data_IF_718503683336
#
_entry.id   IF_718503683336
#
_cell.length_a   1.000
_cell.length_b   1.000
_cell.length_c   1.000
_cell.angle_alpha   90.00
_cell.angle_beta   90.00
_cell.angle_gamma   90.00
#
_symmetry.space_group_name_H-M   'P 1'
#
loop_
_entity.id
_entity.type
_entity.pdbx_description
1 polymer ?
#
# COMPACT_ATOMS: atom_id res chain seq x y z
N UNK A 1 -9.20 -1.89 -8.64
CA UNK A 1 -8.30 -2.84 -8.26
C UNK A 1 -8.42 -3.02 -7.47
N UNK A 2 -9.64 -2.79 -6.42
CA UNK A 2 -10.22 -3.78 -5.39
C UNK A 2 -10.68 -5.33 -5.99
N UNK A 3 -11.65 -5.41 -6.42
CA UNK A 3 -11.78 -6.74 -6.95
C UNK A 3 -10.43 -7.65 -6.87
N UNK A 4 -9.39 -7.54 -8.34
CA UNK A 4 -8.19 -8.42 -8.49
C UNK A 4 -7.82 -8.55 -6.93
N UNK A 5 -7.48 -7.69 -6.19
CA UNK A 5 -6.93 -7.42 -4.74
C UNK A 5 -7.75 -8.65 -3.84
N UNK A 6 -8.63 -8.71 -3.89
CA UNK A 6 -9.70 -9.22 -2.98
C UNK A 6 -9.68 -10.91 -3.33
N UNK A 7 -9.84 -10.87 -4.78
CA UNK A 7 -9.87 -12.09 -5.70
C UNK A 7 -8.50 -12.88 -5.19
N UNK A 8 -7.41 -12.50 -5.29
CA UNK A 8 -6.18 -12.48 -5.34
C UNK A 8 -5.44 -13.24 -4.01
N UNK A 9 -5.78 -12.03 -3.39
CA UNK A 9 -5.36 -12.48 -1.54
C UNK A 9 -6.13 -13.20 -0.62
N UNK A 10 -5.97 -14.39 0.00
CA UNK A 10 -6.76 -14.71 0.81
C UNK A 10 -7.05 -14.40 1.81
N UNK A 11 -7.91 -14.32 2.59
CA UNK A 11 -7.85 -13.58 4.01
C UNK A 11 -7.72 -14.70 4.91
N UNK A 12 -6.07 -14.94 5.43
CA UNK A 12 -5.60 -16.06 6.42
C UNK A 12 -4.43 -15.21 6.80
N UNK A 13 -4.84 -15.25 8.57
CA UNK A 13 -4.11 -14.91 9.41
C UNK A 13 -3.15 -15.41 9.74
N UNK A 14 -3.40 -16.85 9.33
CA UNK A 14 -2.13 -17.83 9.44
C UNK A 14 -0.50 -17.63 8.74
N UNK A 15 -0.98 -16.99 7.39
CA UNK A 15 0.00 -16.61 6.86
C UNK A 15 -0.22 -14.54 6.66
N UNK A 16 -0.06 -14.16 7.69
CA UNK A 16 -0.62 -12.52 8.10
C UNK A 16 -0.96 -11.48 6.82
N UNK A 17 -2.11 -12.39 6.36
CA UNK A 17 -2.76 -11.77 5.10
C UNK A 17 -4.10 -11.39 5.99
N UNK A 18 -4.52 -10.64 5.77
CA UNK A 18 -5.99 -10.10 5.78
C UNK A 18 -6.73 -9.23 4.79
N UNK A 19 -8.21 -9.35 4.27
CA UNK A 19 -8.62 -8.91 4.01
C UNK A 19 -9.85 -8.07 3.88
N UNK A 20 -10.17 -6.73 3.52
CA UNK A 20 -11.48 -6.30 3.78
C UNK A 20 -12.85 -7.17 3.61
N UNK A 21 -13.70 -6.55 4.42
CA UNK A 21 -14.00 -6.02 6.13
C UNK A 21 -13.33 -6.63 7.05
N UNK A 22 -12.62 -7.85 6.60
CA UNK A 22 -12.27 -8.59 7.99
C UNK A 22 -11.02 -8.00 8.54
N UNK A 23 -10.56 -6.99 8.24
CA UNK A 23 -8.85 -6.35 8.53
C UNK A 23 -9.14 -6.12 10.29
N UNK A 24 -7.83 -6.61 10.96
CA UNK A 24 -8.63 -6.17 12.20
C UNK A 24 -7.95 -4.97 12.44
N UNK A 25 -9.03 -3.99 13.17
CA UNK A 25 -8.44 -2.33 13.54
C UNK A 25 -7.34 -2.50 13.79
N UNK A 26 -6.94 -3.18 15.11
CA UNK A 26 -5.49 -3.13 15.78
C UNK A 26 -4.47 -3.18 14.75
N UNK A 27 -4.30 -3.84 14.12
CA UNK A 27 -3.06 -4.14 13.46
C UNK A 27 -3.38 -2.92 12.30
N UNK A 28 -4.66 -2.52 11.69
CA UNK A 28 -4.66 -1.14 10.10
C UNK A 28 -4.55 -0.12 11.34
N UNK A 29 -4.94 0.05 12.59
CA UNK A 29 -4.13 1.32 13.43
C UNK A 29 -2.49 1.07 13.46
N UNK A 30 -1.84 0.17 13.58
CA UNK A 30 -0.54 0.19 13.72
C UNK A 30 -0.17 0.46 12.87
N UNK A 31 -0.34 -0.47 11.29
CA UNK A 31 0.27 0.27 10.15
C UNK A 31 0.00 1.80 9.62
N UNK A 32 -1.13 2.30 9.94
CA UNK A 32 -1.53 3.73 9.49
C UNK A 32 -0.51 4.36 10.32
N UNK A 33 -0.46 4.05 11.70
CA UNK A 33 0.49 4.96 12.91
C UNK A 33 1.97 5.09 12.43
N UNK A 34 2.32 4.04 11.80
CA UNK A 34 4.08 3.92 11.81
C UNK A 34 4.47 4.29 10.26
N UNK A 35 3.77 3.32 9.12
CA UNK A 35 4.41 3.44 8.11
C UNK A 35 3.49 4.22 7.07
N UNK A 36 1.80 3.98 7.00
CA UNK A 36 0.96 4.51 6.34
C UNK A 36 0.56 5.23 6.58
N UNK A 37 0.53 6.40 7.05
CA UNK A 37 0.70 8.19 7.78
C UNK A 37 -0.13 8.86 6.18
N UNK A 38 -1.55 8.76 6.95
CA UNK A 38 -2.64 9.85 5.83
C UNK A 38 -3.78 8.47 4.92
N UNK A 39 -3.41 7.68 5.02
CA UNK A 39 -4.44 6.54 4.75
C UNK A 39 -5.81 5.91 4.97
N UNK A 40 -7.01 6.50 5.09
CA UNK A 40 -8.11 6.05 5.65
C UNK A 40 -8.49 4.58 5.56
N UNK A 41 -8.43 4.38 6.88
CA UNK A 41 -8.76 2.46 6.69
C UNK A 41 -10.06 2.05 6.02
N UNK A 42 -10.70 3.02 5.29
CA UNK A 42 -11.93 2.57 4.12
C UNK A 42 -11.28 2.15 3.24
N UNK A 43 -9.91 2.62 2.53
CA UNK A 43 -9.36 2.70 1.41
C UNK A 43 -8.15 1.04 1.50
N UNK A 44 -8.08 0.74 2.38
CA UNK A 44 -7.08 -0.41 2.61
C UNK A 44 -8.28 -1.63 2.09
N UNK A 45 -7.25 -1.98 1.10
CA UNK A 45 -7.97 -3.68 1.11
C UNK A 45 -7.61 -4.54 1.34
N UNK A 46 -5.88 -4.77 1.80
CA UNK A 46 -5.56 -5.74 2.47
C UNK A 46 -4.88 -5.16 2.61
N UNK A 47 -3.98 -6.34 3.93
CA UNK A 47 -3.27 -6.28 4.82
C UNK A 47 -2.30 -7.29 5.44
N UNK A 48 -0.94 -7.13 5.08
CA UNK A 48 0.05 -8.26 5.24
C UNK A 48 0.37 -7.63 6.88
N UNK A 49 0.78 -8.52 7.63
CA UNK A 49 0.94 -7.78 9.09
C UNK A 49 2.48 -9.02 8.96
N UNK A 50 3.64 -8.17 8.62
CA UNK A 50 5.10 -8.85 8.84
C UNK A 50 5.35 -8.72 10.35
N UNK A 51 4.85 -8.63 11.53
CA UNK A 51 5.12 -8.38 12.52
C UNK A 51 5.25 -9.51 13.69
N UNK A 52 6.71 -9.91 14.26
CA UNK A 52 6.31 -11.15 15.46
C UNK A 52 5.32 -11.19 16.08
N UNK A 53 5.30 -9.90 16.60
CA UNK A 53 3.84 -10.09 17.29
C UNK A 53 2.62 -9.76 17.17
N UNK A 54 2.72 -9.78 15.57
CA UNK A 54 1.28 -9.44 15.01
C UNK A 54 0.50 -8.30 15.31
N UNK A 55 1.16 -7.09 15.46
CA UNK A 55 0.79 -6.15 15.71
C UNK A 55 0.39 -5.14 14.53
N UNK A 56 1.16 -4.90 13.27
CA UNK A 56 0.93 -4.71 12.22
C UNK A 56 1.76 -3.70 11.81
N UNK A 57 2.93 -3.50 12.92
CA UNK A 57 3.61 -2.19 12.58
C UNK A 57 4.61 -2.16 11.48
N UNK A 58 5.07 -3.10 11.15
CA UNK A 58 5.91 -3.86 9.67
C UNK A 58 4.94 -4.61 8.76
N UNK A 59 5.06 -4.80 7.72
CA UNK A 59 4.51 -5.27 6.82
C UNK A 59 3.89 -4.53 5.20
N UNK A 60 2.98 -4.48 5.01
CA UNK A 60 2.55 -3.92 3.99
C UNK A 60 1.11 -3.79 3.68
N UNK A 61 0.49 -2.56 3.16
CA UNK A 61 -0.80 -2.56 3.16
C UNK A 61 -1.04 -2.25 1.41
N UNK A 62 -2.31 -2.66 1.06
CA UNK A 62 -2.70 -2.34 -0.50
C UNK A 62 -4.02 -2.15 -0.17
N UNK A 63 -3.60 -1.14 -1.49
CA UNK A 63 -4.47 0.41 -2.07
C UNK A 63 -5.16 -0.07 -3.05
N UNK A 64 -6.06 0.58 -4.01
CA UNK A 64 -6.50 0.45 -5.24
C UNK A 64 -5.09 0.61 -6.12
N UNK A 65 -4.42 1.99 -5.62
CA UNK A 65 -3.48 2.76 -6.91
C UNK A 65 -1.76 2.05 -6.63
N UNK A 66 -1.45 1.45 -4.97
CA UNK A 66 -0.26 1.02 -4.83
C UNK A 66 -0.50 0.44 -3.20
N UNK A 67 1.29 -0.43 -3.28
CA UNK A 67 1.09 -0.67 -2.07
C UNK A 67 2.38 0.34 -1.50
N UNK A 68 1.97 0.13 0.10
CA UNK A 68 2.95 1.26 1.30
C UNK A 68 2.84 0.07 2.23
N UNK A 69 4.30 0.13 2.20
CA UNK A 69 5.38 -0.98 3.21
C UNK A 69 6.43 -0.44 4.03
N UNK A 70 6.71 -1.25 4.99
CA UNK A 70 7.61 -1.06 5.85
C UNK A 70 8.43 -2.41 6.20
N UNK A 71 9.65 -2.78 6.52
CA UNK A 71 9.96 -4.01 6.36
C UNK A 71 10.44 -4.05 8.08
N UNK A 72 10.83 -2.93 8.52
CA UNK A 72 11.35 -3.02 9.80
C UNK A 72 11.01 -1.42 10.56
N UNK A 73 10.51 -0.96 11.72
CA UNK A 73 10.79 0.32 12.66
C UNK A 73 12.24 0.85 11.89
N UNK A 74 13.23 0.22 11.83
CA UNK A 74 14.64 1.13 11.30
C UNK A 74 14.68 1.52 10.09
N UNK A 75 13.29 1.35 9.09
CA UNK A 75 13.54 1.26 7.38
C UNK A 75 12.49 3.08 7.42
N UNK A 76 12.85 3.43 6.44
CA UNK A 76 11.46 4.08 6.03
C UNK A 76 10.49 3.47 5.24
N UNK A 77 9.60 3.79 5.35
CA UNK A 77 7.94 3.55 4.47
C UNK A 77 8.30 3.63 2.77
N UNK A 78 8.25 2.49 2.27
CA UNK A 78 8.32 2.23 0.64
C UNK A 78 6.77 2.47 0.12
N UNK A 79 6.55 3.30 -0.42
CA UNK A 79 4.96 3.23 -1.53
C UNK A 79 5.37 3.35 -2.82
N UNK A 80 4.82 2.08 -3.27
CA UNK A 80 4.86 1.47 -4.86
C UNK A 80 3.94 1.43 -5.32
N UNK A 81 3.63 2.83 -6.23
CA UNK A 81 2.09 2.62 -7.48
C UNK A 81 2.50 1.57 -8.15
N UNK A 82 1.49 1.01 -8.19
CA UNK A 82 1.08 -0.31 -8.99
C UNK A 82 1.82 0.00 -10.93
N UNK A 83 1.36 1.17 -11.17
CA UNK A 83 1.98 1.28 -12.93
C UNK A 83 3.37 1.53 -12.76
N UNK A 84 3.83 1.57 -11.61
CA UNK A 84 5.48 2.17 -11.92
C UNK A 84 6.51 0.99 -11.62
N UNK A 85 5.60 -0.53 -11.35
CA UNK A 85 6.49 -1.41 -11.79
C UNK A 85 6.59 -2.25 -12.63
N UNK A 86 7.87 -2.26 -12.45
CA UNK A 86 8.56 -3.10 -13.52
C UNK A 86 9.20 -4.27 -14.01
N UNK A 87 9.96 -4.53 -12.92
CA UNK A 87 10.19 -6.38 -12.76
C UNK A 87 10.08 -6.97 -11.20
N UNK A 88 9.98 -7.92 -10.98
CA UNK A 88 9.86 -8.39 -9.70
C UNK A 88 10.44 -10.11 -9.68
N UNK A 89 10.96 -9.94 -8.78
CA UNK A 89 12.04 -11.23 -8.60
C UNK A 89 11.70 -11.82 -6.92
N UNK A 90 10.70 -12.74 -7.32
CA UNK A 90 10.31 -13.61 -5.86
C UNK A 90 11.64 -14.48 -5.53
N UNK A 91 11.90 -14.18 -4.08
CA UNK A 91 13.38 -15.19 -3.71
C UNK A 91 12.73 -15.67 -2.71
N UNK A 92 13.03 -17.27 -1.93
CA UNK A 92 13.23 -18.20 -0.97
C UNK A 92 14.56 -18.08 -0.74
N UNK A 93 15.60 -17.38 0.67
CA UNK A 93 16.51 -17.72 0.56
C UNK A 93 16.85 -18.07 2.48
N UNK A 94 17.55 -19.51 2.27
CA UNK A 94 18.33 -19.78 3.84
C UNK A 94 18.64 -18.74 4.58
N UNK A 95 19.14 -17.83 4.27
CA UNK A 95 20.43 -17.17 4.70
C UNK A 95 19.59 -15.43 5.01
N UNK A 96 18.96 -14.89 3.83
CA UNK A 96 17.87 -13.56 3.29
C UNK A 96 16.68 -13.67 3.80
N UNK A 97 16.44 -14.83 4.19
CA UNK A 97 14.87 -15.21 4.37
C UNK A 97 14.03 -15.25 3.08
N UNK A 98 12.43 -14.50 3.15
CA UNK A 98 11.49 -15.07 2.06
C UNK A 98 11.26 -13.45 1.51
N UNK A 99 11.54 -13.23 0.30
CA UNK A 99 11.38 -11.26 0.42
C UNK A 99 10.48 -11.69 -1.39
N UNK A 100 10.24 -10.16 -1.73
CA UNK A 100 9.92 -9.88 -3.47
C UNK A 100 11.17 -8.87 -3.85
N UNK A 101 12.00 -8.65 -4.46
CA UNK A 101 12.66 -7.64 -4.81
C UNK A 101 11.55 -6.76 -6.20
N UNK A 102 11.35 -5.77 -5.99
CA UNK A 102 10.75 -5.12 -6.85
C UNK A 102 11.70 -3.91 -7.97
N UNK A 103 11.55 -3.83 -9.35
CA UNK A 103 12.19 -2.92 -10.15
C UNK A 103 11.09 -1.97 -10.14
N UNK A 104 11.78 -0.74 -9.75
CA UNK A 104 10.57 0.75 -9.86
C UNK A 104 10.64 2.00 -10.83
N UNK A 105 10.01 1.98 -11.76
CA UNK A 105 9.82 3.54 -12.20
C UNK A 105 9.60 4.56 -11.59
N UNK A 106 10.58 5.24 -11.14
CA UNK A 106 9.95 7.13 -10.33
C UNK A 106 10.88 7.78 -11.06
N UNK A 107 9.71 8.51 -12.64
CA UNK A 107 10.58 9.62 -13.18
C UNK A 107 10.93 8.89 -14.13
N UNK A 108 12.52 9.33 -14.04
CA UNK A 108 13.75 9.41 -15.11
C UNK A 108 14.66 8.29 -14.34
N UNK A 109 13.85 7.31 -13.19
CA UNK A 109 15.18 6.82 -12.60
C UNK A 109 14.39 5.84 -12.16
N UNK A 110 14.82 4.17 -12.01
CA UNK A 110 14.76 3.02 -11.81
C UNK A 110 15.42 2.62 -10.39
N UNK A 111 14.90 2.15 -9.21
CA UNK A 111 14.86 1.41 -8.20
C UNK A 111 14.71 0.48 -7.63
N UNK A 112 15.69 -0.27 -7.04
CA UNK A 112 14.70 -1.73 -6.37
C UNK A 112 14.41 -1.36 -4.84
N UNK A 113 12.91 -1.72 -4.72
CA UNK A 113 11.64 -1.69 -3.75
C UNK A 113 11.63 -3.31 -2.85
N UNK A 114 12.23 -3.50 -1.86
CA UNK A 114 12.46 -5.08 -1.11
C UNK A 114 11.12 -5.39 -0.27
N UNK A 115 9.96 -6.05 -0.40
CA UNK A 115 9.55 -6.56 0.66
C UNK A 115 9.71 -7.79 1.25
N UNK A 116 9.52 -7.09 2.55
CA UNK A 116 10.74 -8.81 3.42
C UNK A 116 9.05 -9.69 3.62
N UNK A 117 8.98 -11.19 3.79
CA UNK A 117 7.38 -11.97 3.81
C UNK A 117 8.24 -13.21 5.04
N UNK A 118 9.50 -12.75 5.29
CA UNK A 118 9.98 -13.66 5.85
C UNK A 118 9.40 -14.07 7.26
N UNK A 119 8.50 -13.64 7.68
CA UNK A 119 7.72 -13.94 8.89
C UNK A 119 6.36 -14.85 8.65
N UNK A 120 5.97 -14.54 7.46
CA UNK A 120 4.83 -15.66 6.85
C UNK A 120 5.17 -16.07 5.24
N UNK A 121 6.54 -16.83 5.02
CA UNK A 121 6.59 -17.58 3.81
C UNK A 121 5.88 -17.71 2.80
N UNK A 122 4.79 -18.73 3.28
CA UNK A 122 3.56 -18.80 2.65
C UNK A 122 2.59 -17.89 1.99
N UNK A 123 3.09 -16.69 2.29
CA UNK A 123 2.48 -15.29 1.75
C UNK A 123 2.88 -15.37 0.27
N UNK A 124 4.18 -15.56 0.26
CA UNK A 124 4.67 -15.08 -1.38
C UNK A 124 3.79 -15.44 -2.57
N UNK A 125 3.61 -16.76 -2.42
CA UNK A 125 3.03 -16.99 -3.59
C UNK A 125 1.79 -15.93 -4.29
N UNK A 126 1.15 -15.57 -2.74
CA UNK A 126 -0.33 -14.46 -3.23
C UNK A 126 0.34 -13.56 -3.86
N UNK A 127 1.14 -12.89 -2.71
CA UNK A 127 1.51 -11.58 -3.30
C UNK A 127 1.92 -11.61 -4.29
N UNK A 128 3.31 -12.40 -4.92
CA UNK A 128 3.65 -12.63 -5.70
C UNK A 128 2.92 -12.33 -7.65
N UNK A 129 1.93 -13.27 -7.43
CA UNK A 129 1.17 -12.89 -7.93
C UNK A 129 -0.22 -12.45 -8.49
N UNK A 130 -0.64 -11.76 -7.33
CA UNK A 130 -1.12 -10.37 -7.09
C UNK A 130 0.00 -9.48 -7.87
N UNK A 131 0.88 -9.06 -7.60
CA UNK A 131 1.66 -8.14 -7.89
C UNK A 131 2.51 -8.28 -9.52
N UNK A 132 2.72 -9.49 -9.89
CA UNK A 132 2.33 -10.19 -11.31
C UNK A 132 1.50 -10.12 -12.32
N UNK A 133 0.36 -9.95 -11.47
CA UNK A 133 -0.90 -9.67 -12.74
C UNK A 133 -1.49 -8.15 -12.40
N UNK A 134 -0.96 -7.80 -11.32
CA UNK A 134 -1.26 -6.35 -11.48
C UNK A 134 -0.30 -5.32 -12.53
N UNK A 135 0.83 -5.70 -12.82
CA UNK A 135 1.85 -5.11 -13.55
C UNK A 135 1.55 -5.51 -15.69
N UNK A 136 0.72 -6.97 -15.31
CA UNK A 136 0.08 -7.12 -17.04
C UNK A 136 -1.81 -6.73 -16.94
N UNK A 137 -1.67 -6.01 -15.89
CA UNK A 137 -3.00 -4.92 -16.30
C UNK A 137 -2.22 -4.03 -17.23
N UNK A 138 -2.85 -3.91 -18.39
CA UNK A 138 -3.10 -2.45 -19.53
C UNK A 138 -2.95 -1.05 -18.21
N UNK A 139 -2.30 0.11 -18.73
CA UNK A 139 -2.54 1.34 -18.28
C UNK A 139 -3.96 1.47 -17.95
N UNK A 140 -4.55 1.49 -16.89
CA UNK A 140 -5.60 2.44 -16.92
C UNK A 140 -5.16 3.77 -17.28
N UNK A 141 -5.43 4.25 -17.89
CA UNK A 141 -5.35 5.45 -18.76
C UNK A 141 -5.79 6.40 -18.34
N UNK A 142 -5.87 7.04 -17.23
CA UNK A 142 -6.48 8.26 -16.72
C UNK A 142 -4.96 9.21 -16.66
N UNK A 143 -4.96 9.96 -18.04
CA UNK A 143 -4.24 11.32 -17.38
C UNK A 143 -4.70 11.88 -16.71
N UNK A 144 -3.94 12.07 -15.80
CA UNK A 144 -3.73 13.35 -15.24
C UNK A 144 -5.20 13.51 -14.20
N UNK A 145 -5.85 12.40 -14.27
CA UNK A 145 -7.24 13.04 -13.43
C UNK A 145 -6.92 12.88 -11.71
N UNK A 146 -6.49 14.09 -11.57
CA UNK A 146 -6.34 14.30 -9.92
C UNK A 146 -7.81 13.40 -9.52
N UNK A 147 -7.57 12.62 -7.99
CA UNK A 147 -8.63 11.76 -7.34
C UNK A 147 -9.18 13.09 -6.20
N UNK A 148 -10.11 13.88 -6.53
CA UNK A 148 -10.72 15.00 -6.53
C UNK A 148 -11.25 14.30 -5.06
N UNK A 149 -12.01 13.54 -4.59
CA UNK A 149 -12.55 13.01 -3.50
C UNK A 149 -11.62 12.56 -2.24
N UNK A 150 -10.35 11.93 -2.91
CA UNK A 150 -9.40 11.75 -2.03
C UNK A 150 -8.77 13.71 -1.77
N UNK A 151 -8.38 14.51 -2.51
CA UNK A 151 -8.16 15.77 -2.42
C UNK A 151 -9.30 16.61 -1.87
N UNK A 152 -10.33 16.29 -1.81
CA UNK A 152 -11.30 16.72 -0.73
C UNK A 152 -11.48 16.24 0.79
N UNK A 153 -11.06 15.43 0.67
CA UNK A 153 -10.88 14.49 2.34
C UNK A 153 -9.52 15.31 2.74
N UNK A 154 -8.79 15.09 2.42
CA UNK A 154 -7.60 15.67 3.07
C UNK A 154 -7.89 17.46 2.96
N UNK A 155 -8.50 17.75 1.93
CA UNK A 155 -8.61 19.80 2.27
C UNK A 155 -9.37 19.63 3.64
N UNK A 156 -10.60 18.73 3.72
CA UNK A 156 -11.68 18.67 5.10
C UNK A 156 -10.66 18.55 6.30
N UNK A 157 -9.76 17.55 6.40
CA UNK A 157 -9.01 17.18 6.91
C UNK A 157 -8.04 18.37 7.74
N UNK A 158 -7.39 19.14 6.69
CA UNK A 158 -6.97 20.10 6.83
C UNK A 158 -7.62 21.44 7.91
N UNK A 159 -8.89 21.50 6.99
CA UNK A 159 -9.61 22.21 7.74
C UNK A 159 -9.80 22.28 8.90
N UNK A 160 -10.54 20.97 9.31
CA UNK A 160 -11.36 20.84 10.42
C UNK A 160 -9.94 20.45 11.78
N UNK A 161 -8.79 20.48 11.65
CA UNK A 161 -7.37 20.93 12.05
C UNK A 161 -6.60 22.12 12.37
N UNK A 162 -7.41 23.05 11.59
CA UNK A 162 -7.04 24.29 11.85
C UNK A 162 -5.92 24.63 10.42
N UNK A 163 -5.52 24.25 10.43
CA UNK A 163 -4.50 24.22 9.36
C UNK A 163 -4.25 24.81 7.86
N UNK A 164 -5.79 25.10 7.83
CA UNK A 164 -6.43 25.21 6.10
C UNK A 164 -7.65 26.22 6.50
N UNK A 165 -7.70 27.42 6.43
CA UNK A 165 -8.68 28.08 6.69
C UNK A 165 -10.30 28.13 5.64
N UNK A 166 -11.10 28.22 6.21
CA UNK A 166 -12.04 28.24 5.24
C UNK A 166 -12.73 29.39 3.68
N UNK A 167 -11.25 30.49 3.73
CA UNK A 167 -11.22 30.48 2.73
C UNK A 167 -10.61 30.39 1.51
N UNK A 168 -9.22 29.53 1.80
CA UNK A 168 -8.27 29.20 1.35
C UNK A 168 -9.18 27.59 0.27
N UNK A 169 -9.87 27.23 1.73
CA UNK A 169 -10.56 25.64 1.47
C UNK A 169 -11.35 25.81 0.18
N UNK A 170 -11.81 26.78 0.59
CA UNK A 170 -13.17 26.93 -0.78
C UNK A 170 -12.46 27.70 -2.05
N UNK A 171 -11.11 28.58 -2.32
CA UNK A 171 -10.50 28.64 -3.18
C UNK A 171 -9.95 27.54 -3.82
N UNK A 172 -9.15 26.20 -3.33
CA UNK A 172 -8.91 25.32 -3.89
C UNK A 172 -9.90 24.31 -4.05
N UNK A 173 -10.96 23.96 -3.30
CA UNK A 173 -11.96 23.52 -3.90
C UNK A 173 -12.81 23.79 -5.01
N UNK A 174 -12.77 25.04 -5.87
CA UNK A 174 -12.42 25.76 -6.86
C UNK A 174 -12.12 25.45 -8.58
N UNK A 175 -10.64 24.89 -7.70
CA UNK A 175 -9.87 24.77 -8.38
C UNK A 175 -9.63 23.38 -9.35
N UNK A 176 -10.83 22.82 -10.07
CA UNK A 176 -10.85 21.98 -11.05
C UNK A 176 -10.50 22.30 -12.40
N UNK A 177 -9.55 21.70 -12.90
CA UNK A 177 -9.05 21.74 -14.12
C UNK A 177 -9.97 21.21 -15.16
#
# INVERSE_FOLDING_TARGET
MRSLIKDLLPHAPKMGLYVSPDVPEKKLRGAVRDYAKGVHSEDVIALYDGTLLGNGRDGAIFLDDRLIFQNSDFEPAQTVRYRDLVHLNAKRSRLRGTYIEMEVNRGRATFDAKLDLSKHPDSLEYIERLLQKVMLLPEQTTPGETDWNAVSRVLEELRSSGKLTEEDFRGLMNYRP
#
